data_IF_692697089456
#
_entry.id   IF_692697089456
#
_cell.length_a   1.000
_cell.length_b   1.000
_cell.length_c   1.000
_cell.angle_alpha   90.00
_cell.angle_beta   90.00
_cell.angle_gamma   90.00
#
_symmetry.space_group_name_H-M   'P 1'
#
loop_
_entity.id
_entity.type
_entity.pdbx_description
1 polymer ?
#
# COMPACT_ATOMS: atom_id res chain seq x y z
N UNK A 1 -106.14 3.11 -18.07
CA UNK A 1 -105.59 3.61 -16.62
C UNK A 1 -104.52 2.59 -16.13
N UNK A 2 -103.82 1.54 -16.43
CA UNK A 2 -102.71 0.56 -16.50
C UNK A 2 -101.64 1.32 -17.37
N UNK A 3 -101.79 1.94 -18.30
CA UNK A 3 -100.81 2.41 -19.28
C UNK A 3 -99.87 3.51 -18.39
N UNK A 4 -100.34 4.12 -17.93
CA UNK A 4 -100.30 5.59 -17.36
C UNK A 4 -99.18 5.26 -15.62
N UNK A 5 -100.05 3.79 -15.36
CA UNK A 5 -99.11 3.75 -13.77
C UNK A 5 -98.06 2.56 -15.02
N UNK A 6 -97.63 1.81 -15.64
CA UNK A 6 -96.29 1.07 -16.18
C UNK A 6 -95.74 1.98 -16.70
N UNK A 7 -95.76 3.21 -16.94
CA UNK A 7 -94.99 4.45 -17.59
C UNK A 7 -93.90 5.32 -15.97
N UNK A 8 -95.25 5.18 -15.33
CA UNK A 8 -94.69 6.34 -14.05
C UNK A 8 -94.17 5.30 -13.76
N UNK A 9 -93.83 4.11 -12.75
CA UNK A 9 -92.98 3.18 -12.16
C UNK A 9 -91.64 2.87 -13.40
N UNK A 10 -91.48 2.76 -14.24
CA UNK A 10 -90.56 2.64 -15.17
C UNK A 10 -90.04 4.20 -15.00
N UNK A 11 -90.34 5.32 -15.17
CA UNK A 11 -89.78 6.45 -14.95
C UNK A 11 -89.10 6.67 -13.71
N UNK A 12 -90.00 6.44 -12.59
CA UNK A 12 -89.21 6.03 -10.85
C UNK A 12 -88.08 5.48 -10.74
N UNK A 13 -88.25 4.35 -11.37
CA UNK A 13 -86.80 3.17 -11.55
C UNK A 13 -85.46 3.36 -12.25
N UNK A 14 -85.65 4.09 -13.06
CA UNK A 14 -84.24 5.09 -14.44
C UNK A 14 -84.04 6.07 -13.28
N UNK A 15 -85.22 6.78 -12.93
CA UNK A 15 -84.03 7.79 -12.18
C UNK A 15 -83.62 7.39 -10.33
N UNK A 16 -84.01 6.45 -10.38
CA UNK A 16 -83.40 5.91 -8.86
C UNK A 16 -81.89 4.83 -9.52
N UNK A 17 -82.12 4.75 -10.59
CA UNK A 17 -80.91 3.53 -11.26
C UNK A 17 -79.26 4.99 -11.72
N UNK A 18 -79.86 6.31 -12.17
CA UNK A 18 -79.64 7.35 -12.61
C UNK A 18 -78.96 7.72 -11.26
N UNK A 19 -79.93 7.79 -10.24
CA UNK A 19 -79.10 8.31 -9.17
C UNK A 19 -78.17 7.77 -8.10
N UNK A 20 -78.50 6.48 -8.05
CA UNK A 20 -77.27 5.36 -7.69
C UNK A 20 -76.04 5.34 -8.73
N UNK A 21 -76.25 5.73 -9.87
CA UNK A 21 -74.90 5.42 -10.73
C UNK A 21 -74.53 6.66 -10.34
N UNK A 22 -75.05 7.74 -9.92
CA UNK A 22 -73.98 9.29 -9.68
C UNK A 22 -73.61 8.97 -8.00
N UNK A 23 -74.17 8.59 -7.52
CA UNK A 23 -73.78 8.86 -6.29
C UNK A 23 -72.20 7.21 -6.40
N UNK A 24 -72.51 6.24 -7.20
CA UNK A 24 -71.06 5.23 -7.29
C UNK A 24 -69.87 6.02 -7.60
N UNK A 25 -70.19 7.40 -9.16
CA UNK A 25 -69.40 7.87 -9.88
C UNK A 25 -68.52 9.23 -8.71
N UNK A 26 -69.41 9.55 -7.86
CA UNK A 26 -69.05 10.36 -6.93
C UNK A 26 -68.06 9.79 -5.70
N UNK A 27 -68.19 8.54 -5.20
CA UNK A 27 -67.85 8.15 -4.62
C UNK A 27 -66.49 7.43 -5.10
N UNK A 28 -66.10 7.04 -6.24
CA UNK A 28 -65.32 7.05 -6.94
C UNK A 28 -64.31 8.04 -7.06
N UNK A 29 -64.54 9.08 -7.47
CA UNK A 29 -63.69 10.38 -7.86
C UNK A 29 -63.53 10.68 -6.36
N UNK A 30 -63.99 10.45 -4.95
CA UNK A 30 -63.86 11.09 -3.83
C UNK A 30 -62.85 9.96 -3.71
N UNK A 31 -62.69 8.85 -3.60
CA UNK A 31 -61.86 7.95 -3.74
C UNK A 31 -60.51 7.90 -4.00
N UNK A 32 -60.38 8.52 -5.07
CA UNK A 32 -59.43 8.55 -6.19
C UNK A 32 -58.65 9.86 -5.88
N UNK A 33 -59.12 10.75 -5.28
CA UNK A 33 -58.66 12.06 -4.74
C UNK A 33 -57.96 11.66 -3.47
N UNK A 34 -58.43 10.69 -2.56
CA UNK A 34 -58.02 10.83 -1.43
C UNK A 34 -56.47 9.61 -1.91
N UNK A 35 -56.57 8.62 -2.66
CA UNK A 35 -55.25 7.76 -2.83
C UNK A 35 -54.30 9.13 -3.96
N UNK A 36 -54.80 10.16 -4.22
CA UNK A 36 -53.55 11.02 -4.79
C UNK A 36 -53.44 11.92 -4.10
N UNK A 37 -54.42 12.35 -2.93
CA UNK A 37 -53.27 13.37 -1.94
C UNK A 37 -52.52 12.13 -1.21
N UNK A 38 -52.96 11.10 -0.34
CA UNK A 38 -52.12 10.22 0.18
C UNK A 38 -50.42 10.05 -0.53
N UNK A 39 -50.45 9.71 -1.87
CA UNK A 39 -49.49 9.21 -2.82
C UNK A 39 -48.86 10.52 -2.63
N UNK A 40 -49.08 12.30 -2.77
CA UNK A 40 -48.67 13.19 -2.39
C UNK A 40 -48.03 13.31 -1.49
N UNK A 41 -48.95 13.22 -0.33
CA UNK A 41 -48.31 13.68 1.02
C UNK A 41 -47.12 12.60 1.44
N UNK A 42 -46.99 11.05 0.63
CA UNK A 42 -45.81 10.17 1.16
C UNK A 42 -44.80 11.05 0.18
N UNK A 43 -44.94 11.61 -0.83
CA UNK A 43 -43.93 11.76 -2.05
C UNK A 43 -43.20 12.85 -0.93
N UNK A 44 -44.01 13.75 -0.91
CA UNK A 44 -43.32 15.24 -0.22
C UNK A 44 -42.83 15.08 1.15
N UNK A 45 -43.63 13.41 2.32
CA UNK A 45 -42.58 13.27 3.18
C UNK A 45 -41.24 12.76 3.07
N UNK A 46 -41.11 11.74 2.35
CA UNK A 46 -39.52 11.19 0.92
C UNK A 46 -38.89 12.43 0.76
N UNK A 47 -39.07 13.19 -0.08
CA UNK A 47 -38.56 14.36 -0.39
C UNK A 47 -37.75 15.10 1.34
N UNK A 48 -38.46 15.42 1.55
CA UNK A 48 -38.60 15.87 3.53
C UNK A 48 -37.32 15.33 4.17
N UNK A 49 -37.60 14.02 3.97
CA UNK A 49 -36.91 13.06 4.76
C UNK A 49 -35.65 13.02 4.42
N UNK A 50 -35.64 13.17 3.03
CA UNK A 50 -34.15 13.16 2.11
C UNK A 50 -33.73 14.69 2.28
N UNK A 51 -34.35 15.62 2.33
CA UNK A 51 -33.71 16.79 2.60
C UNK A 51 -32.80 17.03 4.15
N UNK A 52 -34.00 16.22 5.22
CA UNK A 52 -33.36 16.14 6.61
C UNK A 52 -31.67 15.50 6.58
N UNK A 53 -31.92 14.29 5.66
CA UNK A 53 -30.42 13.23 5.89
C UNK A 53 -29.60 14.04 4.79
N UNK A 54 -29.62 15.05 3.98
CA UNK A 54 -28.57 15.95 3.16
C UNK A 54 -28.24 16.82 4.30
N UNK A 55 -29.39 17.50 4.85
CA UNK A 55 -28.66 18.62 6.15
C UNK A 55 -28.24 17.68 7.23
N UNK A 56 -27.94 16.64 7.61
CA UNK A 56 -27.17 16.05 8.76
C UNK A 56 -26.07 15.35 8.22
N UNK A 57 -25.95 14.66 6.39
CA UNK A 57 -24.68 14.63 6.13
C UNK A 57 -23.72 15.82 6.03
N UNK A 58 -24.36 16.80 5.92
CA UNK A 58 -23.48 18.23 5.26
C UNK A 58 -22.52 18.71 7.03
N UNK A 59 -23.74 18.05 8.24
CA UNK A 59 -23.47 18.67 9.29
C UNK A 59 -22.46 18.16 10.16
N UNK A 60 -21.46 17.21 9.34
CA UNK A 60 -20.29 16.77 9.76
C UNK A 60 -19.38 17.49 9.58
N UNK A 61 -18.79 17.73 11.49
CA UNK A 61 -17.12 18.74 10.69
C UNK A 61 -15.97 18.23 10.30
N UNK A 62 -15.98 16.94 10.71
CA UNK A 62 -14.98 15.88 10.30
C UNK A 62 -15.31 15.52 8.81
N UNK A 63 -13.76 15.25 7.65
CA UNK A 63 -13.86 14.34 6.81
C UNK A 63 -14.15 12.48 7.50
N UNK A 64 -14.97 11.62 6.87
CA UNK A 64 -15.33 10.69 7.32
C UNK A 64 -14.25 9.33 6.76
N UNK A 65 -13.10 10.02 5.53
CA UNK A 65 -12.38 9.40 5.02
C UNK A 65 -10.76 10.07 4.84
N UNK A 66 -10.11 9.86 5.06
CA UNK A 66 -8.67 10.62 5.09
C UNK A 66 -8.03 9.47 4.68
N UNK A 67 -7.14 9.95 3.22
CA UNK A 67 -5.57 9.35 2.89
C UNK A 67 -4.61 10.07 3.18
N UNK A 68 -3.75 9.56 3.46
CA UNK A 68 -1.85 10.15 3.65
C UNK A 68 -1.26 8.78 2.95
N UNK A 69 -0.19 10.13 2.20
CA UNK A 69 1.12 9.82 2.06
C UNK A 69 1.79 8.64 3.08
N UNK A 70 2.17 7.30 2.78
CA UNK A 70 3.18 6.83 4.01
C UNK A 70 4.38 7.49 3.91
N UNK A 71 4.51 7.35 5.41
CA UNK A 71 5.75 8.43 6.23
C UNK A 71 5.66 10.15 6.38
N UNK A 72 4.33 10.74 6.02
CA UNK A 72 4.04 11.61 5.82
C UNK A 72 3.21 12.21 7.56
N UNK A 73 3.46 13.26 8.05
CA UNK A 73 3.13 13.34 9.62
C UNK A 73 1.23 13.60 9.85
N UNK A 74 0.78 12.83 10.52
CA UNK A 74 -0.83 13.14 11.14
C UNK A 74 -1.01 14.69 11.53
N UNK A 75 -1.51 15.42 10.72
CA UNK A 75 -2.07 16.60 11.30
C UNK A 75 -3.50 16.81 11.70
N UNK A 76 -4.12 17.07 12.53
CA UNK A 76 -5.42 17.39 12.87
C UNK A 76 -6.16 18.15 11.74
N UNK A 77 -5.59 18.91 11.03
CA UNK A 77 -5.77 19.81 9.70
C UNK A 77 -6.81 18.96 8.53
N UNK A 78 -6.04 17.57 8.66
CA UNK A 78 -6.09 17.02 7.31
C UNK A 78 -7.52 16.40 7.37
N UNK A 79 -8.14 15.83 9.09
CA UNK A 79 -9.30 15.81 9.28
C UNK A 79 -10.80 16.40 9.34
N UNK A 80 -10.82 17.74 9.32
CA UNK A 80 -11.30 18.55 9.28
C UNK A 80 -12.16 19.26 8.00
N UNK A 81 -13.09 19.18 8.04
CA UNK A 81 -13.83 20.15 6.37
C UNK A 81 -13.67 21.69 6.92
N UNK A 82 -13.53 21.86 7.94
CA UNK A 82 -13.24 23.77 8.01
C UNK A 82 -12.34 23.98 9.48
N UNK A 83 -11.10 24.50 9.35
CA UNK A 83 -10.61 24.52 10.42
C UNK A 83 -11.28 25.20 11.57
N UNK A 84 -10.71 24.43 12.61
CA UNK A 84 -11.53 24.68 14.40
C UNK A 84 -10.19 24.39 15.10
N UNK A 85 -10.25 25.69 15.84
CA UNK A 85 -9.27 25.92 17.13
C UNK A 85 -9.63 24.88 18.04
N UNK A 86 -10.88 24.46 18.48
CA UNK A 86 -10.90 23.41 19.40
C UNK A 86 -11.25 21.98 18.97
N UNK A 87 -10.25 21.84 17.89
CA UNK A 87 -10.38 19.81 17.35
C UNK A 87 -9.13 19.83 18.30
N UNK A 88 -9.23 18.30 18.70
CA UNK A 88 -8.37 17.69 19.44
C UNK A 88 -8.46 16.41 18.91
N UNK A 89 -7.39 15.66 18.79
CA UNK A 89 -7.18 14.02 18.89
C UNK A 89 -7.67 13.44 20.10
N UNK A 90 -8.50 12.20 19.86
CA UNK A 90 -8.92 11.42 21.46
C UNK A 90 -7.77 10.44 20.86
N UNK A 91 -7.88 9.73 20.03
CA UNK A 91 -6.95 8.99 19.57
C UNK A 91 -5.08 9.40 19.55
N UNK A 92 -4.41 8.48 20.25
CA UNK A 92 -2.87 8.95 20.45
C UNK A 92 -2.44 8.50 19.03
N UNK A 93 -2.38 9.53 18.27
CA UNK A 93 -2.09 9.45 16.70
C UNK A 93 -0.14 9.64 16.90
N UNK A 94 0.57 9.64 17.90
CA UNK A 94 1.77 9.32 17.86
C UNK A 94 2.50 7.91 17.77
N UNK A 95 0.98 6.92 18.44
CA UNK A 95 1.52 5.34 18.53
C UNK A 95 1.08 4.82 16.89
N UNK A 96 0.84 5.76 16.04
CA UNK A 96 0.91 5.33 14.90
C UNK A 96 2.33 5.59 13.45
N UNK A 97 2.38 4.58 13.38
CA UNK A 97 3.50 4.36 12.19
C UNK A 97 3.18 4.46 10.68
N UNK A 98 3.21 5.71 10.24
CA UNK A 98 3.04 6.26 9.00
C UNK A 98 3.75 5.47 7.95
N UNK A 99 5.06 4.89 8.15
CA UNK A 99 5.87 4.38 7.34
C UNK A 99 4.99 2.61 6.85
N UNK A 100 3.77 2.26 7.59
CA UNK A 100 2.94 1.03 7.72
C UNK A 100 2.21 1.20 6.82
N UNK A 101 1.49 0.62 5.90
CA UNK A 101 0.46 0.92 5.12
C UNK A 101 -0.63 0.37 5.74
N UNK A 102 -1.68 0.83 5.67
CA UNK A 102 -3.07 0.22 6.13
C UNK A 102 -4.04 1.53 6.75
N UNK A 103 -5.02 1.40 7.37
CA UNK A 103 -6.37 2.02 7.60
C UNK A 103 -6.24 1.79 9.19
N UNK A 104 -6.38 2.61 10.05
CA UNK A 104 -6.70 2.93 11.47
C UNK A 104 -8.12 4.43 11.65
N UNK A 105 -8.42 3.83 13.23
CA UNK A 105 -9.91 4.75 13.03
C UNK A 105 -9.32 5.83 14.01
N UNK A 106 -9.96 7.29 13.74
CA UNK A 106 -9.02 8.48 14.53
C UNK A 106 -10.12 9.15 15.00
N UNK A 107 -10.23 9.11 16.30
CA UNK A 107 -11.34 9.46 17.15
C UNK A 107 -11.11 10.92 17.57
N UNK A 108 -11.95 12.15 17.25
CA UNK A 108 -11.63 13.80 17.13
C UNK A 108 -12.61 14.34 17.74
N UNK A 109 -12.58 15.04 18.82
CA UNK A 109 -13.07 15.86 19.57
C UNK A 109 -13.51 17.18 19.43
N UNK A 110 -14.56 18.02 19.35
CA UNK A 110 -14.38 19.06 18.95
C UNK A 110 -15.65 19.25 19.87
N UNK A 111 -15.33 20.75 20.43
CA UNK A 111 -16.15 20.79 21.57
C UNK A 111 -16.12 19.91 22.67
N UNK A 112 -18.06 19.61 22.60
CA UNK A 112 -18.05 18.24 24.28
C UNK A 112 -18.39 16.77 22.89
N UNK A 113 -18.68 16.74 21.73
CA UNK A 113 -18.51 15.92 20.54
C UNK A 113 -17.38 15.65 20.00
N UNK A 114 -17.63 13.87 19.99
CA UNK A 114 -16.58 13.40 19.23
C UNK A 114 -16.76 12.55 18.31
N UNK A 115 -16.05 13.06 16.92
CA UNK A 115 -16.43 12.29 15.76
C UNK A 115 -15.44 11.00 15.31
N UNK A 116 -15.75 10.41 14.62
CA UNK A 116 -14.96 9.14 14.06
C UNK A 116 -14.27 9.89 12.52
N UNK A 117 -13.16 9.27 12.11
CA UNK A 117 -12.23 9.11 10.62
C UNK A 117 -11.54 8.38 10.72
N UNK A 118 -11.79 7.75 9.32
CA UNK A 118 -10.83 6.63 9.02
C UNK A 118 -9.65 7.46 8.25
N UNK A 119 -9.04 7.02 8.56
CA UNK A 119 -7.18 7.11 8.11
C UNK A 119 -6.72 6.19 7.42
N UNK A 120 -6.37 6.20 6.24
CA UNK A 120 -5.85 5.06 5.21
C UNK A 120 -4.39 5.95 4.64
N UNK A 121 -3.47 4.93 5.52
CA UNK A 121 -1.76 5.52 4.79
C UNK A 121 -1.70 4.31 3.59
N UNK A 122 -1.16 5.46 2.36
CA UNK A 122 -0.96 4.34 1.45
C UNK A 122 0.34 5.05 0.59
N UNK A 123 1.19 4.04 0.07
CA UNK A 123 2.78 4.57 -0.56
C UNK A 123 2.21 4.67 -2.11
N UNK A 124 2.65 5.84 -2.50
CA UNK A 124 2.33 5.85 -4.20
C UNK A 124 3.26 6.47 -4.79
N UNK A 125 4.46 6.57 -4.08
CA UNK A 125 6.15 6.68 -4.40
C UNK A 125 6.95 6.22 -4.43
N UNK A 126 7.70 5.90 -5.60
CA UNK A 126 8.68 4.67 -5.88
C UNK A 126 9.68 5.13 -5.17
N UNK A 127 10.58 3.93 -4.57
CA UNK A 127 11.92 4.22 -3.79
C UNK A 127 13.34 4.79 -4.62
N UNK A 128 13.94 5.05 -3.98
CA UNK A 128 15.05 5.97 -4.74
C UNK A 128 16.46 5.10 -4.30
N UNK A 129 17.44 5.05 -5.03
CA UNK A 129 18.68 4.86 -4.80
C UNK A 129 19.91 5.20 -5.48
N UNK A 130 21.39 5.08 -5.11
CA UNK A 130 22.18 5.15 -6.02
C UNK A 130 22.70 3.88 -6.38
N UNK A 131 23.11 4.16 -8.49
CA UNK A 131 23.90 2.85 -8.41
C UNK A 131 25.23 2.88 -7.83
N UNK A 132 25.57 1.29 -7.62
CA UNK A 132 26.96 0.88 -7.34
C UNK A 132 27.73 -0.32 -8.39
N UNK A 133 28.47 0.58 -8.68
CA UNK A 133 29.23 -1.13 -9.51
C UNK A 133 30.12 -1.66 -8.92
N UNK A 134 30.02 -3.35 -9.78
CA UNK A 134 30.16 -4.43 -8.70
C UNK A 134 31.44 -4.58 -9.54
N UNK A 135 32.80 -5.24 -8.82
CA UNK A 135 33.46 -6.23 -9.23
C UNK A 135 33.45 -7.40 -8.48
N UNK A 136 33.88 -8.32 -9.48
CA UNK A 136 33.37 -9.72 -8.53
C UNK A 136 34.56 -10.80 -9.49
N UNK A 137 34.71 -11.89 -8.78
CA UNK A 137 35.47 -13.20 -9.67
C UNK A 137 34.82 -13.64 -10.31
N UNK A 138 34.74 -14.54 -11.14
CA UNK A 138 34.45 -15.41 -12.31
C UNK A 138 33.62 -16.27 -11.07
N UNK A 139 32.72 -16.87 -11.72
CA UNK A 139 31.78 -17.66 -10.78
C UNK A 139 31.58 -17.28 -9.27
N UNK A 140 31.89 -15.76 -8.75
CA UNK A 140 31.64 -15.69 -7.67
C UNK A 140 30.03 -15.50 -7.62
N UNK A 141 29.55 -15.35 -6.28
CA UNK A 141 28.39 -14.91 -5.84
C UNK A 141 27.89 -13.68 -5.79
N UNK A 142 27.18 -13.00 -6.02
CA UNK A 142 26.39 -11.75 -6.29
C UNK A 142 24.68 -11.49 -5.86
N UNK A 143 24.22 -10.66 -4.92
CA UNK A 143 23.11 -10.15 -4.68
C UNK A 143 22.92 -8.95 -5.34
N UNK A 144 21.64 -8.53 -5.50
CA UNK A 144 21.16 -6.86 -6.13
C UNK A 144 21.21 -6.28 -4.95
N UNK A 145 21.73 -6.34 -3.20
CA UNK A 145 21.80 -4.95 -2.34
C UNK A 145 22.79 -4.40 -3.03
N UNK A 146 23.99 -5.40 -3.43
CA UNK A 146 25.54 -5.37 -3.38
C UNK A 146 25.33 -3.69 -4.56
N UNK A 147 24.41 -3.75 -5.63
CA UNK A 147 24.33 -2.87 -6.71
C UNK A 147 23.84 -1.37 -6.44
N UNK A 148 23.29 -1.00 -5.07
CA UNK A 148 22.64 -0.20 -4.88
C UNK A 148 22.92 0.80 -3.45
N UNK A 149 23.13 2.09 -3.24
CA UNK A 149 23.31 2.43 -1.76
C UNK A 149 22.08 3.50 -1.97
N UNK A 150 22.62 3.94 -1.04
CA UNK A 150 21.20 5.51 -0.57
C UNK A 150 19.92 4.74 -0.70
N UNK A 151 19.41 3.66 -0.58
CA UNK A 151 17.97 3.51 -0.85
C UNK A 151 17.21 4.35 0.22
N UNK A 152 16.24 4.55 -0.32
CA UNK A 152 15.37 5.50 0.40
C UNK A 152 13.86 5.74 0.05
N UNK A 153 13.33 5.38 1.07
CA UNK A 153 11.55 5.54 0.99
C UNK A 153 10.85 5.48 2.06
N UNK A 154 9.75 5.64 2.20
CA UNK A 154 9.25 5.95 3.35
C UNK A 154 8.03 4.56 4.27
N UNK A 155 8.77 3.27 2.94
CA UNK A 155 8.38 2.42 3.52
C UNK A 155 9.29 0.84 3.12
N UNK A 156 9.34 -0.50 3.46
CA UNK A 156 10.01 -1.19 3.29
C UNK A 156 10.20 -1.34 1.44
N UNK A 157 11.87 -1.76 1.54
CA UNK A 157 11.90 -1.74 -0.21
C UNK A 157 12.88 -3.11 -0.21
N UNK A 158 11.97 -4.47 -1.54
CA UNK A 158 12.52 -5.08 -1.81
C UNK A 158 13.78 -4.77 -2.97
N UNK A 159 14.25 -5.46 -3.04
CA UNK A 159 15.74 -5.17 -3.62
C UNK A 159 16.26 -6.91 -4.86
N UNK A 160 15.87 -6.43 -5.90
CA UNK A 160 16.36 -7.95 -6.96
C UNK A 160 16.71 -7.25 -8.27
N UNK A 161 17.50 -8.53 -8.80
CA UNK A 161 18.08 -8.38 -10.21
C UNK A 161 16.40 -7.98 -10.91
N UNK A 162 16.71 -7.84 -12.07
CA UNK A 162 15.51 -7.39 -13.07
C UNK A 162 15.81 -8.95 -14.06
N UNK A 163 16.97 -9.34 -14.31
CA UNK A 163 17.35 -10.59 -14.72
C UNK A 163 18.64 -10.78 -14.20
N UNK A 164 18.51 -12.34 -13.60
CA UNK A 164 19.54 -12.54 -13.23
C UNK A 164 21.24 -12.58 -13.92
N UNK A 165 22.23 -11.85 -13.68
CA UNK A 165 23.20 -11.45 -14.56
C UNK A 165 24.33 -12.39 -14.34
N UNK A 166 25.24 -12.90 -15.89
CA UNK A 166 26.09 -14.15 -16.02
C UNK A 166 27.56 -13.77 -15.62
N UNK A 167 28.13 -14.22 -14.84
CA UNK A 167 29.35 -13.97 -13.68
C UNK A 167 30.17 -15.20 -14.32
N UNK A 168 29.82 -16.39 -15.49
CA UNK A 168 30.34 -17.31 -15.83
C UNK A 168 32.09 -16.62 -16.72
N UNK A 169 31.71 -15.61 -17.42
CA UNK A 169 32.55 -14.92 -18.53
C UNK A 169 33.07 -13.57 -18.13
N UNK A 170 34.29 -13.41 -18.41
CA UNK A 170 35.23 -12.03 -17.69
C UNK A 170 34.76 -11.02 -18.45
N UNK A 171 34.16 -9.96 -18.38
CA UNK A 171 34.21 -8.63 -18.74
C UNK A 171 33.27 -7.77 -18.42
N UNK A 172 32.63 -6.90 -18.92
CA UNK A 172 31.83 -5.83 -17.95
C UNK A 172 30.55 -6.23 -19.01
N UNK A 173 29.56 -5.70 -17.82
CA UNK A 173 28.09 -5.95 -18.40
C UNK A 173 27.55 -5.00 -17.53
N UNK A 174 25.87 -4.41 -18.14
CA UNK A 174 24.86 -3.45 -17.11
C UNK A 174 24.32 -4.65 -16.76
N UNK A 175 24.01 -4.45 -15.60
CA UNK A 175 22.99 -5.24 -15.02
C UNK A 175 22.34 -3.77 -14.24
N UNK A 176 20.59 -4.65 -14.71
CA UNK A 176 18.95 -4.08 -14.17
C UNK A 176 18.72 -4.53 -12.53
N UNK A 177 18.92 -3.20 -11.36
CA UNK A 177 18.00 -3.75 -10.71
C UNK A 177 17.15 -2.69 -10.45
N UNK A 178 15.71 -3.72 -9.91
CA UNK A 178 14.64 -3.64 -9.39
C UNK A 178 14.57 -3.05 -8.20
N UNK A 179 13.67 -1.89 -7.75
CA UNK A 179 13.76 -1.87 -6.03
C UNK A 179 11.67 -1.86 -6.19
N UNK A 180 11.57 -2.74 -5.21
CA UNK A 180 10.01 -2.59 -5.05
C UNK A 180 9.32 -2.32 -3.34
N UNK A 181 9.11 -1.15 -3.43
CA UNK A 181 8.18 -1.03 -1.82
C UNK A 181 7.06 -1.63 -1.55
N UNK A 182 6.62 -1.24 -0.71
CA UNK A 182 5.63 -1.74 -0.10
C UNK A 182 4.05 -1.76 -0.21
N UNK A 183 4.05 -0.56 -1.10
CA UNK A 183 3.31 -0.15 -1.93
C UNK A 183 2.74 -0.38 -3.14
N UNK A 184 3.95 -1.33 -4.17
CA UNK A 184 4.04 -2.32 -5.11
C UNK A 184 4.90 -0.96 -6.28
N UNK A 185 5.09 0.32 -5.59
CA UNK A 185 5.82 0.97 -7.07
C UNK A 185 7.12 0.98 -6.91
N UNK A 186 7.75 0.61 -8.27
CA UNK A 186 9.28 0.13 -8.79
C UNK A 186 9.99 1.36 -9.17
N UNK A 187 11.27 0.95 -8.86
CA UNK A 187 12.39 1.70 -9.82
C UNK A 187 13.46 0.85 -10.06
N UNK A 188 13.86 1.38 -11.58
CA UNK A 188 15.17 0.62 -11.98
C UNK A 188 16.23 1.43 -11.40
N UNK A 189 16.97 1.04 -11.27
CA UNK A 189 18.20 1.17 -10.72
C UNK A 189 19.33 0.39 -11.83
N UNK A 190 20.59 1.12 -12.41
CA UNK A 190 21.50 0.58 -13.41
C UNK A 190 22.67 0.53 -12.98
N UNK A 191 23.20 -0.63 -12.99
CA UNK A 191 25.06 -1.06 -12.47
C UNK A 191 25.65 -1.05 -13.36
N UNK A 192 27.03 -1.30 -12.95
CA UNK A 192 28.06 -2.14 -13.90
C UNK A 192 28.45 -2.70 -13.11
N UNK A 193 28.68 -4.56 -13.75
CA UNK A 193 28.66 -5.60 -13.03
C UNK A 193 30.55 -5.89 -14.10
N UNK A 194 31.41 -6.23 -13.24
CA UNK A 194 32.60 -6.15 -13.68
C UNK A 194 33.23 -7.58 -13.45
N UNK A 195 32.88 -8.48 -14.06
CA UNK A 195 33.89 -9.74 -13.68
C UNK A 195 35.30 -9.92 -14.33
N UNK A 196 35.91 -10.77 -13.08
CA UNK A 196 37.47 -10.92 -13.85
C UNK A 196 37.94 -12.34 -13.51
N UNK A 197 38.68 -13.19 -13.78
CA UNK A 197 39.19 -13.71 -13.45
C UNK A 197 40.58 -13.44 -12.65
N UNK A 198 40.86 -14.75 -11.98
CA UNK A 198 42.43 -14.89 -11.37
C UNK A 198 43.15 -15.26 -12.33
N UNK A 199 44.54 -14.63 -12.32
CA UNK A 199 45.96 -14.73 -13.58
C UNK A 199 46.74 -15.19 -12.82
N UNK A 200 46.38 -14.87 -11.84
CA UNK A 200 47.91 -14.79 -10.78
C UNK A 200 48.40 -15.79 -10.01
N UNK A 201 49.10 -16.24 -9.72
CA UNK A 201 49.83 -17.41 -8.71
C UNK A 201 50.01 -16.61 -7.13
N UNK A 202 49.63 -17.40 -6.23
CA UNK A 202 50.41 -16.22 -4.88
C UNK A 202 51.30 -16.23 -5.00
N UNK A 203 52.08 -15.43 -4.29
CA UNK A 203 53.48 -15.04 -4.05
C UNK A 203 53.73 -15.36 -2.97
N UNK A 204 54.98 -16.50 -2.79
CA UNK A 204 55.22 -17.07 -1.15
C UNK A 204 56.64 -16.48 -0.78
N UNK A 205 56.45 -15.40 0.37
CA UNK A 205 57.68 -14.81 0.55
C UNK A 205 58.37 -15.13 2.19
N UNK A 206 59.84 -14.87 1.85
CA UNK A 206 60.28 -15.03 3.45
C UNK A 206 61.17 -16.94 3.14
N UNK A 207 60.87 -17.40 2.09
CA UNK A 207 61.67 -18.90 2.77
C UNK A 207 62.39 -18.73 2.11
N UNK A 208 63.32 -19.31 3.44
CA UNK A 208 65.20 -19.82 3.87
C UNK A 208 64.86 -20.97 4.11
N UNK A 209 66.44 -21.38 3.91
CA UNK A 209 67.05 -22.53 4.51
C UNK A 209 66.80 -22.78 5.89
N UNK A 210 66.52 -23.98 6.69
CA UNK A 210 66.17 -23.90 7.95
C UNK A 210 67.28 -25.10 8.46
N UNK A 211 68.77 -24.48 9.16
CA UNK A 211 69.11 -25.59 10.02
C UNK A 211 68.87 -25.90 11.13
N UNK A 212 68.80 -27.40 11.64
CA UNK A 212 67.92 -27.58 13.09
C UNK A 212 68.90 -29.10 13.56
N UNK A 213 69.14 -28.69 14.88
CA UNK A 213 69.67 -29.80 15.63
C UNK A 213 68.99 -31.04 15.61
N UNK A 214 69.65 -31.94 15.29
CA UNK A 214 68.66 -33.44 16.12
C UNK A 214 68.03 -33.08 17.12
N UNK A 215 66.24 -33.38 17.29
CA UNK A 215 65.24 -32.97 18.35
C UNK A 215 65.03 -31.77 18.63
N UNK A 216 65.30 -30.68 17.69
CA UNK A 216 64.78 -28.99 18.13
C UNK A 216 63.58 -29.06 16.98
N UNK A 217 62.55 -28.18 17.56
CA UNK A 217 61.10 -28.33 16.85
C UNK A 217 61.60 -27.24 15.74
N UNK A 218 61.01 -27.61 14.63
CA UNK A 218 61.43 -26.65 13.14
C UNK A 218 60.04 -25.82 13.08
N UNK A 219 59.76 -25.01 12.96
CA UNK A 219 58.90 -24.02 12.66
C UNK A 219 58.91 -23.50 11.32
N UNK A 220 58.01 -24.20 10.48
CA UNK A 220 58.73 -24.05 9.04
C UNK A 220 57.57 -22.41 8.53
N UNK A 221 56.77 -22.33 9.21
CA UNK A 221 56.14 -21.15 8.62
C UNK A 221 56.80 -19.82 9.14
N UNK A 222 57.79 -19.90 10.16
CA UNK A 222 58.19 -18.78 10.83
C UNK A 222 58.97 -17.95 9.61
N UNK A 223 58.52 -16.11 9.64
CA UNK A 223 59.15 -15.45 8.61
C UNK A 223 58.31 -15.62 7.06
N UNK A 224 57.72 -16.77 6.82
CA UNK A 224 56.83 -16.74 5.60
C UNK A 224 55.43 -16.26 5.49
N UNK A 225 55.46 -15.26 4.02
CA UNK A 225 54.41 -14.69 3.96
C UNK A 225 53.92 -14.90 2.80
N UNK A 226 52.73 -15.52 2.38
CA UNK A 226 51.83 -15.31 1.26
C UNK A 226 50.96 -14.43 1.06
N UNK A 227 51.32 -13.80 0.03
CA UNK A 227 50.49 -12.71 -0.74
C UNK A 227 49.62 -13.32 -2.32
N UNK A 228 48.21 -12.37 -2.24
CA UNK A 228 47.56 -12.76 -3.26
C UNK A 228 47.04 -11.54 -3.50
N UNK A 229 46.90 -11.10 -5.03
CA UNK A 229 46.29 -10.03 -6.02
C UNK A 229 44.49 -10.11 -5.44
N UNK A 230 43.77 -11.25 -5.49
CA UNK A 230 42.82 -12.12 -5.63
C UNK A 230 42.14 -12.32 -4.07
N UNK A 231 42.65 -13.12 -3.98
CA UNK A 231 42.68 -14.43 -2.22
C UNK A 231 43.01 -13.16 -1.67
N UNK A 232 42.30 -12.10 -0.50
CA UNK A 232 42.84 -11.41 0.71
C UNK A 232 43.15 -12.45 2.27
N UNK A 233 43.27 -13.78 2.08
CA UNK A 233 43.49 -14.72 3.14
C UNK A 233 43.97 -16.07 2.37
N UNK A 234 45.06 -16.84 1.27
CA UNK A 234 45.59 -17.31 0.92
C UNK A 234 46.01 -18.32 2.02
N UNK A 235 46.10 -19.31 1.78
CA UNK A 235 46.47 -20.49 2.57
C UNK A 235 47.38 -21.05 2.51
N UNK A 236 48.64 -21.03 3.41
CA UNK A 236 49.80 -21.85 3.24
C UNK A 236 50.06 -23.19 3.88
N UNK A 237 50.02 -24.57 2.78
CA UNK A 237 50.20 -25.71 3.84
C UNK A 237 51.59 -25.78 2.93
N UNK A 238 52.45 -27.00 3.65
CA UNK A 238 53.66 -27.44 4.37
C UNK A 238 53.66 -28.87 4.44
N UNK A 239 54.08 -29.62 3.33
CA UNK A 239 54.78 -30.82 3.00
C UNK A 239 55.59 -31.17 3.40
N UNK A 240 55.87 -32.02 5.36
CA UNK A 240 56.84 -32.00 5.93
C UNK A 240 57.09 -33.47 5.62
N UNK A 241 56.41 -33.99 4.98
CA UNK A 241 56.06 -35.88 4.64
C UNK A 241 57.66 -36.54 4.23
N UNK A 242 58.53 -35.41 3.69
CA UNK A 242 60.39 -36.26 3.32
C UNK A 242 61.28 -35.82 4.33
N UNK A 243 61.12 -34.87 5.54
CA UNK A 243 61.87 -34.62 6.58
C UNK A 243 61.69 -35.65 7.77
N UNK A 244 62.98 -36.47 7.64
CA UNK A 244 63.30 -37.54 8.73
C UNK A 244 63.93 -36.57 10.13
#
# INVERSE_FOLDING_TARGET
LEKKLVFIHERSGMDDYRYQKRQKMRARRRRAQRIKMTGMCIATLIVFIFIVFLAISNLSKIKKNVTLEAGSEINIKDFLKKENADAKFVTDVSQINTGNIGSHEIVIKIGKKEYTSKLTIEDTKAPTAKANDVTVNKDGQIEANQFVTDIKDATKVDVSFKNKPDVSKDGESEVTIVLTDEGKNQKEVKAKLTVVSDSQTPVIEGVKDITAYIGETVSYKKDVTVTDNMDQNPTLDIDNSKVN
#
